data_IF_017487265972
#
_entry.id   IF_017487265972
#
_cell.length_a   1.000
_cell.length_b   1.000
_cell.length_c   1.000
_cell.angle_alpha   90.00
_cell.angle_beta   90.00
_cell.angle_gamma   90.00
#
_symmetry.space_group_name_H-M   'P 1'
#
loop_
_entity.id
_entity.type
_entity.pdbx_description
1 polymer ?
#
# COMPACT_ATOMS: atom_id res chain seq x y z
N UNK A 1 8.31 -15.21 16.63
CA UNK A 1 6.85 -14.50 16.65
C UNK A 1 5.72 -13.77 15.48
N UNK A 2 5.39 -14.16 14.68
CA UNK A 2 4.70 -13.24 13.55
C UNK A 2 3.50 -12.39 13.63
N UNK A 3 3.91 -11.20 14.23
CA UNK A 3 2.94 -10.71 13.98
C UNK A 3 2.25 -9.67 12.45
N UNK A 4 0.91 -9.73 12.81
CA UNK A 4 0.07 -9.39 11.78
C UNK A 4 0.54 -7.36 11.68
N UNK A 5 0.74 -6.80 10.93
CA UNK A 5 0.81 -5.59 10.66
C UNK A 5 -0.73 -5.01 11.29
N UNK A 6 -0.27 -4.38 11.20
CA UNK A 6 -1.60 -3.35 11.93
C UNK A 6 -2.23 -2.84 10.91
N UNK A 7 -1.47 -2.50 9.42
CA UNK A 7 -2.42 -2.01 8.53
C UNK A 7 -3.26 -3.27 8.03
N UNK A 8 -3.00 -4.23 7.91
CA UNK A 8 -3.61 -5.85 7.60
C UNK A 8 -4.86 -5.60 8.43
N UNK A 9 -4.57 -5.13 9.80
CA UNK A 9 -6.06 -5.85 10.93
C UNK A 9 -7.03 -4.50 10.43
N UNK A 10 -6.47 -3.52 10.39
CA UNK A 10 -7.46 -2.12 10.09
C UNK A 10 -8.10 -2.17 8.83
N UNK A 11 -7.29 -2.27 7.99
CA UNK A 11 -8.09 -2.42 6.56
C UNK A 11 -9.28 -3.59 6.64
N UNK A 12 -8.96 -4.67 7.18
CA UNK A 12 -9.69 -5.66 7.35
C UNK A 12 -11.43 -5.19 7.80
N UNK A 13 -11.50 -4.75 8.97
CA UNK A 13 -11.82 -4.00 9.96
C UNK A 13 -12.65 -3.14 9.58
N UNK A 14 -12.79 -2.36 8.18
CA UNK A 14 -13.07 -1.20 7.86
C UNK A 14 -13.21 0.34 8.99
N UNK A 15 -11.62 0.40 9.66
CA UNK A 15 -11.89 1.11 11.16
C UNK A 15 -12.27 2.70 10.25
N UNK A 16 -11.63 2.91 9.01
CA UNK A 16 -11.81 4.06 8.77
C UNK A 16 -13.19 4.66 7.60
N UNK A 17 -14.01 3.64 7.84
CA UNK A 17 -15.03 4.21 7.36
C UNK A 17 -16.25 5.55 8.78
N UNK A 18 -15.79 5.51 9.63
CA UNK A 18 -16.49 6.60 10.44
C UNK A 18 -15.88 8.10 9.53
N UNK A 19 -14.29 7.76 9.04
CA UNK A 19 -14.09 9.69 8.99
C UNK A 19 -15.02 9.67 8.44
N UNK A 20 -15.54 11.20 8.76
CA UNK A 20 -16.82 11.82 8.56
C UNK A 20 -16.20 13.62 8.48
N UNK A 21 -15.06 13.66 9.26
CA UNK A 21 -14.31 15.20 8.66
C UNK A 21 -13.26 15.66 7.43
N UNK A 22 -13.60 16.71 7.30
CA UNK A 22 -12.17 16.55 6.07
C UNK A 22 -11.40 16.53 6.10
N UNK A 23 -10.56 16.43 6.96
CA UNK A 23 -9.26 16.14 6.83
C UNK A 23 -9.18 14.64 6.70
N UNK A 24 -10.14 13.67 7.31
CA UNK A 24 -10.01 12.20 6.57
C UNK A 24 -11.06 11.85 5.15
N UNK A 25 -12.03 13.12 5.10
CA UNK A 25 -12.60 12.75 4.12
C UNK A 25 -12.40 12.34 2.75
N UNK A 26 -11.47 12.65 2.50
CA UNK A 26 -10.76 11.86 0.37
C UNK A 26 -10.37 10.74 0.82
N UNK A 27 -9.69 10.39 2.13
CA UNK A 27 -8.56 8.94 2.46
C UNK A 27 -9.99 8.38 2.61
N UNK A 28 -10.97 8.88 3.04
CA UNK A 28 -12.31 7.68 2.70
C UNK A 28 -13.47 7.51 1.84
N UNK A 29 -13.30 8.39 1.32
CA UNK A 29 -14.30 8.32 -0.64
C UNK A 29 -13.26 7.29 -1.15
N UNK A 30 -11.72 7.58 -1.16
CA UNK A 30 -10.67 6.58 -2.15
C UNK A 30 -10.36 5.51 -1.52
N UNK A 31 -10.73 5.07 -0.46
CA UNK A 31 -10.97 3.63 0.23
C UNK A 31 -12.37 3.07 0.36
N UNK A 32 -13.35 3.80 0.23
CA UNK A 32 -14.74 3.37 -0.15
C UNK A 32 -14.59 2.78 -1.84
N UNK A 33 -13.59 3.05 -2.74
CA UNK A 33 -13.80 3.10 -4.13
C UNK A 33 -12.58 1.90 -4.28
N UNK A 34 -11.19 1.67 -3.18
CA UNK A 34 -10.48 0.97 -3.70
C UNK A 34 -10.41 -0.52 -2.90
N UNK A 35 -10.68 -0.29 -1.51
CA UNK A 35 -11.07 -1.33 -0.71
C UNK A 35 -11.81 -2.46 -1.14
N UNK A 36 -12.79 -2.34 -2.31
CA UNK A 36 -13.75 -3.68 -2.65
C UNK A 36 -12.78 -3.97 -3.99
N UNK A 37 -11.94 -3.05 -4.52
CA UNK A 37 -10.94 -3.87 -5.88
C UNK A 37 -9.87 -4.73 -5.02
N UNK A 38 -9.33 -4.18 -3.64
CA UNK A 38 -8.30 -4.76 -3.09
C UNK A 38 -8.47 -5.71 -2.43
N UNK A 39 -9.96 -5.93 -1.90
CA UNK A 39 -10.50 -7.27 -1.68
C UNK A 39 -10.64 -8.50 -2.19
N UNK A 40 -10.76 -7.99 -3.80
CA UNK A 40 -11.03 -8.55 -4.72
C UNK A 40 -9.62 -9.26 -5.05
N UNK A 41 -8.61 -9.08 -4.89
CA UNK A 41 -7.23 -9.47 -5.38
C UNK A 41 -6.45 -10.52 -4.06
N UNK A 42 -6.11 -11.25 -4.75
CA UNK A 42 -5.25 -12.71 -3.84
C UNK A 42 -4.62 -12.27 -2.65
N UNK A 43 -4.02 -10.63 -3.07
CA UNK A 43 -2.76 -10.19 -1.70
C UNK A 43 -3.72 -9.78 -0.87
N UNK A 44 -2.87 -9.91 0.59
CA UNK A 44 -2.92 -9.31 1.34
C UNK A 44 -2.83 -7.66 1.03
N UNK A 45 -3.20 -6.74 1.93
CA UNK A 45 -3.19 -5.47 1.79
C UNK A 45 -3.72 -4.69 2.97
N UNK A 46 -3.28 -3.73 3.13
CA UNK A 46 -3.47 -2.88 4.32
C UNK A 46 -3.02 -1.25 4.23
N UNK A 47 -3.74 -0.76 5.27
CA UNK A 47 -3.24 1.05 5.20
C UNK A 47 -1.80 1.54 6.41
N UNK A 48 -1.28 2.25 6.00
CA UNK A 48 0.12 3.11 6.37
C UNK A 48 0.19 4.28 6.55
N UNK A 49 1.33 4.58 6.77
CA UNK A 49 1.40 6.39 7.01
C UNK A 49 0.73 6.95 7.86
N UNK A 50 0.03 8.17 7.54
CA UNK A 50 -0.46 9.42 8.55
C UNK A 50 -1.84 8.60 8.88
N UNK A 51 -2.42 7.98 7.80
CA UNK A 51 -3.92 7.38 7.65
C UNK A 51 -3.81 5.88 8.75
N UNK A 52 -2.89 5.27 8.09
CA UNK A 52 -2.90 3.76 9.11
C UNK A 52 -2.44 4.44 10.76
N UNK A 53 -1.59 5.60 10.91
CA UNK A 53 -1.22 6.32 12.47
C UNK A 53 -2.85 6.65 12.59
N UNK A 54 -3.66 7.26 12.17
CA UNK A 54 -4.81 8.22 12.37
C UNK A 54 -5.61 6.85 12.98
N UNK A 55 -6.01 5.55 12.15
CA UNK A 55 -6.82 4.71 12.53
C UNK A 55 -5.97 3.79 14.00
N UNK A 56 -4.89 3.12 14.31
CA UNK A 56 -4.45 2.76 14.90
C UNK A 56 -4.54 3.63 16.40
N UNK A 57 -4.18 5.10 16.19
CA UNK A 57 -4.31 5.81 17.23
C UNK A 57 -5.57 6.79 17.68
N UNK A 58 -6.84 6.78 16.78
CA UNK A 58 -7.34 7.38 17.19
C UNK A 58 -7.25 8.83 17.01
N UNK A 59 -6.55 9.49 16.74
CA UNK A 59 -6.01 10.59 16.69
C UNK A 59 -6.09 11.38 15.70
N UNK A 60 -7.04 12.31 15.76
CA UNK A 60 -7.05 13.40 14.31
C UNK A 60 -5.87 14.05 13.76
N UNK A 61 -4.89 13.04 13.13
CA UNK A 61 -3.22 13.84 12.55
C UNK A 61 -3.46 13.53 11.24
N UNK A 62 -4.66 13.59 10.64
CA UNK A 62 -5.11 13.44 8.73
C UNK A 62 -4.63 15.20 8.51
N UNK A 63 -4.49 15.90 7.37
CA UNK A 63 -5.08 16.69 6.84
C UNK A 63 -5.25 16.55 5.54
N UNK A 64 -6.14 17.46 5.14
CA UNK A 64 -6.51 17.75 3.38
C UNK A 64 -5.45 17.18 2.26
N UNK A 65 -4.00 17.39 2.67
CA UNK A 65 -3.17 17.30 1.95
C UNK A 65 -2.21 16.13 2.15
N UNK A 66 -3.16 15.15 3.09
CA UNK A 66 -2.52 13.65 3.94
C UNK A 66 -2.52 12.69 2.02
N UNK A 67 -1.59 11.97 1.90
CA UNK A 67 -1.07 10.68 1.02
C UNK A 67 -2.21 9.84 1.54
N UNK A 68 -2.40 8.97 0.55
CA UNK A 68 -2.93 7.40 1.08
C UNK A 68 -2.27 6.73 1.26
N UNK A 69 -1.36 6.12 2.06
CA UNK A 69 0.01 4.96 1.50
C UNK A 69 -0.98 3.93 1.90
N UNK A 70 -0.31 2.53 1.26
CA UNK A 70 -1.36 1.45 1.20
C UNK A 70 0.17 0.21 1.10
N UNK A 71 -0.19 -0.75 1.88
CA UNK A 71 0.73 -1.90 1.96
C UNK A 71 0.08 -3.00 1.26
N UNK A 72 0.80 -3.53 -0.01
CA UNK A 72 0.82 -4.99 -0.53
C UNK A 72 1.44 -5.88 -0.44
N UNK A 73 1.29 -6.85 0.18
CA UNK A 73 1.88 -8.18 0.50
C UNK A 73 1.76 -9.18 -0.87
N UNK A 74 2.65 -8.93 -1.74
CA UNK A 74 2.63 -9.81 -3.21
C UNK A 74 3.82 -11.03 -3.38
N UNK A 75 3.78 -12.31 -2.39
CA UNK A 75 4.75 -13.04 -2.76
C UNK A 75 5.39 -13.52 -3.58
N UNK A 76 4.32 -13.50 -4.62
CA UNK A 76 4.69 -14.49 -5.98
C UNK A 76 4.37 -13.27 -7.09
N UNK A 77 5.37 -13.11 -7.98
CA UNK A 77 5.21 -12.03 -8.86
C UNK A 77 4.15 -12.04 -10.01
N UNK A 78 3.39 -11.10 -9.68
CA UNK A 78 2.10 -11.19 -10.38
C UNK A 78 2.80 -10.95 -11.58
N UNK A 79 0.75 -11.39 -12.70
CA UNK A 79 0.96 -10.64 -13.85
C UNK A 79 0.91 -8.82 -13.93
N UNK A 80 2.49 -7.96 -14.79
CA UNK A 80 2.39 -6.52 -14.79
C UNK A 80 1.10 -6.02 -15.09
N UNK A 81 -0.06 -6.42 -15.49
CA UNK A 81 -1.29 -6.15 -16.60
C UNK A 81 -2.32 -5.86 -14.94
N UNK A 82 -1.75 -6.69 -13.95
CA UNK A 82 -2.82 -6.73 -13.07
C UNK A 82 -2.28 -5.25 -12.00
N UNK A 83 -1.23 -5.33 -11.73
CA UNK A 83 -0.39 -3.82 -10.92
C UNK A 83 -0.62 -2.68 -12.07
N UNK A 84 -0.11 -2.36 -13.11
CA UNK A 84 -0.70 -1.87 -14.16
C UNK A 84 -2.05 -0.86 -14.15
N UNK A 85 -3.35 -2.06 -13.75
CA UNK A 85 -4.36 -1.37 -13.47
C UNK A 85 -4.91 -0.86 -12.40
N UNK A 86 -4.39 -1.60 -11.12
CA UNK A 86 -4.19 -0.83 -9.89
C UNK A 86 -3.97 0.30 -10.08
N UNK A 87 -2.84 0.69 -10.50
CA UNK A 87 -2.05 1.89 -10.51
C UNK A 87 -2.90 2.88 -10.84
N UNK A 88 -3.51 2.38 -12.12
CA UNK A 88 -4.49 3.59 -12.82
C UNK A 88 -6.15 4.02 -12.02
N UNK A 89 -6.34 2.71 -10.91
CA UNK A 89 -7.32 3.09 -10.17
C UNK A 89 -6.71 4.00 -9.23
N UNK A 90 -5.36 3.89 -8.91
CA UNK A 90 -4.80 4.76 -7.49
C UNK A 90 -4.49 6.34 -8.44
N UNK A 91 -4.52 6.22 -9.75
CA UNK A 91 -4.49 7.71 -9.80
C UNK A 91 -5.60 8.46 -10.72
N UNK A 92 -6.62 7.42 -10.78
CA UNK A 92 -8.17 8.33 -10.38
C UNK A 92 -8.20 9.18 -8.97
N UNK A 93 -7.90 8.57 -7.95
CA UNK A 93 -8.65 8.85 -6.58
C UNK A 93 -8.06 11.09 -6.46
N UNK A 94 -8.67 11.51 -5.31
CA UNK A 94 -8.75 12.66 -5.48
C UNK A 94 -7.59 13.33 -4.30
N UNK A 95 -6.71 12.21 -3.78
CA UNK A 95 -5.01 12.28 -3.37
C UNK A 95 -4.48 11.45 -3.99
N UNK A 96 -2.87 11.64 -3.65
CA UNK A 96 -2.21 10.55 -3.93
C UNK A 96 -1.96 9.24 -3.28
N UNK A 97 -1.93 8.61 -3.84
CA UNK A 97 -1.86 6.86 -3.28
C UNK A 97 -0.61 6.18 -3.62
N UNK A 98 -0.26 6.00 -2.78
CA UNK A 98 1.31 5.41 -2.78
C UNK A 98 1.23 4.11 -1.89
N UNK A 99 1.51 2.99 -2.83
CA UNK A 99 1.63 2.06 -2.66
C UNK A 99 2.99 1.01 -2.49
N UNK A 100 3.52 0.79 -1.46
CA UNK A 100 4.47 -0.66 -1.21
C UNK A 100 4.44 -1.78 -1.67
N UNK A 101 4.86 -2.40 -1.87
CA UNK A 101 5.01 -3.76 -2.29
C UNK A 101 6.18 -4.33 -1.01
N UNK A 102 5.86 -5.68 -0.38
CA UNK A 102 6.06 -6.18 0.00
C UNK A 102 5.97 -8.07 -1.02
N UNK A 103 7.37 -8.26 -1.02
CA UNK A 103 7.70 -9.87 -1.16
C UNK A 103 7.82 -10.94 -0.47
N UNK A 104 8.14 -10.66 0.59
CA UNK A 104 8.76 -11.45 1.57
C UNK A 104 10.42 -10.93 1.30
N UNK A 105 10.92 -10.60 0.61
CA UNK A 105 12.53 -10.41 0.66
C UNK A 105 12.79 -8.84 0.89
N UNK A 106 11.54 -8.18 0.70
CA UNK A 106 11.95 -6.65 1.19
C UNK A 106 10.65 -5.86 0.61
N UNK A 107 10.71 -4.47 0.75
CA UNK A 107 9.50 -3.90 0.49
C UNK A 107 10.14 -2.75 -0.89
N UNK A 108 9.06 -2.24 -2.07
CA UNK A 108 9.93 -1.51 -2.80
C UNK A 108 8.28 -0.76 -3.41
N UNK A 109 8.86 0.46 -3.88
CA UNK A 109 7.58 1.05 -4.61
C UNK A 109 6.81 0.76 -5.37
N UNK A 110 5.95 0.68 -5.79
CA UNK A 110 4.61 0.01 -6.52
C UNK A 110 4.92 1.26 -7.69
N UNK A 111 5.48 2.28 -7.40
CA UNK A 111 5.33 3.52 -9.08
C UNK A 111 6.84 2.95 -9.65
N UNK A 112 8.20 3.05 -8.53
CA UNK A 112 9.56 2.95 -9.14
C UNK A 112 9.26 1.38 -10.22
N UNK A 113 8.41 0.51 -9.81
CA UNK A 113 8.83 -0.89 -10.34
C UNK A 113 7.67 -0.78 -11.58
N UNK A 114 6.94 0.14 -11.77
CA UNK A 114 6.33 0.43 -13.21
C UNK A 114 6.93 0.89 -14.15
N UNK A 115 7.87 2.25 -13.90
CA UNK A 115 8.84 3.01 -14.76
C UNK A 115 9.94 1.60 -15.06
N UNK A 116 9.96 0.59 -14.18
CA UNK A 116 10.95 -0.24 -15.29
C UNK A 116 12.30 0.07 -14.72
N UNK A 117 13.17 -0.80 -15.23
CA UNK A 117 14.69 -1.30 -14.86
C UNK A 117 14.58 -1.39 -13.51
N UNK A 118 15.83 -1.13 -13.05
CA UNK A 118 16.05 -2.07 -11.50
C UNK A 118 15.78 -1.13 -10.98
N UNK A 119 15.01 -1.43 -9.46
CA UNK A 119 14.35 -0.81 -8.33
C UNK A 119 15.26 -0.77 -7.17
N UNK A 120 14.73 -0.23 -6.30
CA UNK A 120 15.59 -0.07 -4.79
C UNK A 120 14.57 -1.31 -4.56
N UNK A 121 15.34 -1.86 -3.25
CA UNK A 121 14.58 -2.80 -2.40
C UNK A 121 15.23 -3.17 -0.88
N UNK A 122 13.91 -2.83 -0.30
CA UNK A 122 14.54 -2.32 1.15
C UNK A 122 14.46 -3.97 1.88
N UNK A 123 15.48 -4.02 2.55
CA UNK A 123 15.78 -4.98 2.90
C UNK A 123 15.86 -5.14 4.50
N UNK A 124 16.01 -6.17 5.03
CA UNK A 124 16.18 -6.06 6.98
C UNK A 124 18.03 -5.82 6.72
N UNK A 125 18.46 -6.08 5.55
CA UNK A 125 20.22 -5.97 5.81
C UNK A 125 20.21 -4.51 4.75
N UNK A 126 19.08 -3.43 4.34
CA UNK A 126 19.40 -2.46 4.12
C UNK A 126 18.91 -2.36 2.53
N UNK A 127 18.73 -1.74 2.09
CA UNK A 127 18.61 -1.04 0.84
C UNK A 127 19.62 -1.52 -0.42
N UNK A 128 18.76 -2.14 -1.49
CA UNK A 128 19.21 -3.48 -2.30
C UNK A 128 19.02 -2.93 -3.63
N UNK A 129 20.01 -2.48 -4.53
CA UNK A 129 19.44 -2.05 -5.92
C UNK A 129 19.46 -3.83 -6.84
N UNK A 130 18.35 -4.00 -7.03
CA UNK A 130 17.42 -5.16 -7.75
C UNK A 130 16.72 -4.89 -9.26
N UNK A 131 17.04 -6.03 -9.88
CA UNK A 131 16.49 -6.33 -11.50
C UNK A 131 14.93 -6.16 -10.84
N UNK A 132 14.71 -7.79 -10.45
CA UNK A 132 13.52 -8.29 -10.13
C UNK A 132 13.31 -8.81 -8.39
N UNK A 133 12.48 -7.66 -8.01
CA UNK A 133 12.24 -7.62 -6.39
C UNK A 133 11.96 -9.52 -6.09
N UNK A 134 10.76 -9.65 -6.69
CA UNK A 134 10.85 -11.36 -6.66
C UNK A 134 11.79 -12.27 -6.84
N UNK A 135 12.54 -12.48 -7.54
CA UNK A 135 13.44 -12.73 -7.58
C UNK A 135 14.86 -12.35 -6.80
N UNK A 136 14.86 -11.89 -5.64
CA UNK A 136 15.75 -10.94 -5.03
C UNK A 136 16.97 -12.25 -4.53
N UNK A 137 16.06 -13.63 -4.23
CA UNK A 137 16.99 -14.53 -3.39
C UNK A 137 18.33 -15.11 -4.25
N UNK A 138 18.22 -14.46 -5.61
CA UNK A 138 19.36 -15.30 -6.72
C UNK A 138 20.04 -14.20 -6.96
N UNK A 139 21.52 -14.12 -6.46
CA UNK A 139 22.71 -13.82 -6.82
C UNK A 139 23.01 -12.77 -7.76
#
# INVERSE_FOLDING_TARGET
>A
MTRRTPPEILARTRAWEPWGDAAGHRCRLALRVLAPLLDELPWAWGITGGAGFAIASGLPVLRESSDLDLLLRIPRKPDPAALQKLSHHFAAMPMRVDAQVDTGHGGFALAEWLRGGPLLLKTGDGPRLVADPWGAAAP
#
